data_IF_775504250749
#
_entry.id   IF_775504250749
#
_cell.length_a   1.000
_cell.length_b   1.000
_cell.length_c   1.000
_cell.angle_alpha   90.00
_cell.angle_beta   90.00
_cell.angle_gamma   90.00
#
_symmetry.space_group_name_H-M   'P 1'
#
loop_
_entity.id
_entity.type
_entity.pdbx_description
1 polymer ?
#
# COMPACT_ATOMS: atom_id res chain seq x y z
N UNK A 1 18.08 16.46 16.25
CA UNK A 1 19.39 16.61 15.57
C UNK A 1 20.28 15.82 15.70
N UNK A 2 20.58 15.45 14.21
CA UNK A 2 21.74 14.49 14.23
C UNK A 2 23.32 14.50 14.69
N UNK A 3 24.22 13.72 15.61
CA UNK A 3 25.19 14.02 16.16
C UNK A 3 26.23 13.73 14.90
N UNK A 4 27.42 14.56 14.86
CA UNK A 4 28.62 14.61 14.36
C UNK A 4 28.87 13.40 13.80
N UNK A 5 29.37 12.41 14.49
CA UNK A 5 29.44 10.77 14.05
C UNK A 5 28.15 10.34 12.86
N UNK A 6 27.10 10.38 13.32
CA UNK A 6 25.95 10.01 12.66
C UNK A 6 26.43 10.86 11.27
N UNK A 7 26.61 12.13 10.93
CA UNK A 7 26.67 13.27 9.51
C UNK A 7 28.28 12.46 9.16
N UNK A 8 28.78 12.13 9.83
CA UNK A 8 30.32 11.15 9.68
C UNK A 8 30.01 9.94 8.85
N UNK A 9 29.10 9.23 9.12
CA UNK A 9 28.63 7.51 8.78
C UNK A 9 28.06 7.97 7.69
N UNK A 10 27.37 9.07 7.48
CA UNK A 10 26.47 9.43 5.71
C UNK A 10 27.49 9.24 4.85
N UNK A 11 28.41 10.42 5.01
CA UNK A 11 29.38 10.74 4.39
C UNK A 11 30.42 9.69 3.98
N UNK A 12 30.63 8.32 4.58
CA UNK A 12 31.58 7.31 4.90
C UNK A 12 30.73 6.54 3.70
N UNK A 13 29.31 6.41 4.25
CA UNK A 13 28.63 5.31 3.63
C UNK A 13 28.17 6.05 1.60
N UNK A 14 28.64 7.23 1.25
CA UNK A 14 28.29 7.79 -0.22
C UNK A 14 27.06 8.02 -0.19
N UNK A 15 26.86 8.73 -1.93
CA UNK A 15 25.62 8.66 -1.91
C UNK A 15 24.85 7.93 -2.08
N UNK A 16 23.10 7.80 -1.74
CA UNK A 16 22.57 6.77 -2.40
C UNK A 16 21.10 7.38 -2.25
N UNK A 17 20.35 6.45 -1.41
CA UNK A 17 18.72 6.44 -1.79
C UNK A 17 18.27 7.51 -0.88
N UNK A 18 19.00 7.66 0.59
CA UNK A 18 18.60 8.47 1.20
C UNK A 18 19.76 9.49 1.46
N UNK A 19 20.61 9.88 1.05
CA UNK A 19 21.74 10.90 1.66
C UNK A 19 22.12 11.28 -0.18
N UNK A 20 22.15 12.61 -0.03
CA UNK A 20 22.83 13.61 -1.59
C UNK A 20 23.88 14.21 -1.28
N UNK A 21 24.68 14.44 -2.08
CA UNK A 21 26.04 15.63 -1.55
C UNK A 21 25.74 16.24 -2.56
N UNK A 22 26.70 18.24 -2.04
CA UNK A 22 26.36 18.74 -2.61
C UNK A 22 27.63 20.26 -2.15
N UNK A 23 28.78 20.16 -3.25
CA UNK A 23 29.95 20.94 -2.80
C UNK A 23 29.43 22.22 -2.42
N UNK A 24 28.51 22.51 -3.27
CA UNK A 24 27.60 24.26 -2.74
C UNK A 24 26.35 24.15 -2.98
N UNK A 25 25.63 25.38 -2.52
CA UNK A 25 24.18 25.28 -3.26
C UNK A 25 24.42 25.61 -4.28
N UNK A 26 23.67 25.06 -5.26
CA UNK A 26 23.61 25.56 -6.49
C UNK A 26 22.90 26.66 -7.10
N UNK A 27 23.45 27.64 -8.35
CA UNK A 27 22.93 28.94 -8.84
C UNK A 27 21.23 28.80 -8.45
N UNK A 28 20.70 27.28 -9.32
CA UNK A 28 19.54 27.33 -9.39
C UNK A 28 19.01 26.46 -7.93
N UNK A 29 18.53 27.17 -6.64
CA UNK A 29 18.32 26.50 -5.24
C UNK A 29 16.77 25.78 -5.70
N UNK A 30 15.96 25.75 -7.09
CA UNK A 30 15.11 25.12 -7.16
C UNK A 30 15.43 23.57 -7.45
N UNK A 31 16.75 23.35 -7.67
CA UNK A 31 17.14 21.78 -7.89
C UNK A 31 17.49 21.05 -6.69
N UNK A 32 17.70 21.94 -4.86
CA UNK A 32 17.64 21.19 -4.66
C UNK A 32 16.46 20.95 -3.60
N UNK A 33 15.43 21.51 -4.31
CA UNK A 33 14.41 21.68 -3.74
C UNK A 33 13.34 20.29 -4.33
N UNK A 34 13.83 20.22 -5.83
CA UNK A 34 13.44 18.67 -6.20
C UNK A 34 14.07 17.75 -5.69
N UNK A 35 15.24 17.78 -5.05
CA UNK A 35 16.06 16.65 -4.35
C UNK A 35 14.80 16.70 -3.03
N UNK A 36 14.67 17.50 -2.11
CA UNK A 36 14.12 17.47 -1.38
C UNK A 36 12.63 17.03 -1.31
N UNK A 37 11.81 17.44 -2.28
CA UNK A 37 10.89 16.64 -2.69
C UNK A 37 10.79 15.54 -3.09
N UNK A 38 11.67 15.14 -3.33
CA UNK A 38 11.82 13.59 -3.92
C UNK A 38 12.14 12.36 -2.42
N UNK A 39 12.78 13.29 -1.55
CA UNK A 39 12.67 12.87 0.01
C UNK A 39 11.81 12.82 0.36
N UNK A 40 11.18 13.96 0.34
CA UNK A 40 9.29 13.62 1.40
C UNK A 40 8.72 12.56 0.67
N UNK A 41 9.03 12.26 -0.85
CA UNK A 41 8.17 11.09 -1.18
C UNK A 41 8.48 9.86 -1.34
N UNK A 42 9.91 9.89 -0.76
CA UNK A 42 10.49 8.36 -0.50
C UNK A 42 10.32 8.07 0.94
N UNK A 43 11.25 7.99 2.06
CA UNK A 43 11.49 7.07 3.34
C UNK A 43 12.43 8.82 3.93
N UNK A 44 12.59 9.76 3.50
CA UNK A 44 13.25 10.89 3.90
C UNK A 44 14.76 11.11 3.14
N UNK A 45 15.33 11.80 4.13
CA UNK A 45 17.00 11.49 3.71
C UNK A 45 17.72 13.05 3.76
N UNK A 46 18.75 13.29 3.66
CA UNK A 46 19.62 14.08 4.19
C UNK A 46 20.54 14.37 3.16
N UNK A 47 20.83 15.95 2.89
CA UNK A 47 21.17 16.54 1.65
C UNK A 47 22.27 17.49 2.37
N UNK A 48 23.67 16.73 2.19
CA UNK A 48 24.52 17.54 2.63
C UNK A 48 25.46 18.82 1.69
N UNK A 49 25.48 19.93 2.60
CA UNK A 49 26.19 20.81 1.09
C UNK A 49 27.34 21.32 1.78
N UNK A 50 28.10 21.27 1.05
CA UNK A 50 29.82 20.92 1.77
C UNK A 50 31.07 19.85 1.35
N UNK A 51 30.04 18.65 0.81
CA UNK A 51 30.96 17.28 0.39
C UNK A 51 30.68 17.35 -0.88
N UNK A 52 31.52 16.55 -1.68
CA UNK A 52 31.73 16.23 -2.80
C UNK A 52 31.48 14.97 -3.07
N UNK A 53 31.45 14.50 -4.61
CA UNK A 53 30.43 13.55 -4.62
C UNK A 53 31.56 12.20 -4.47
N UNK A 54 32.57 11.99 -3.69
CA UNK A 54 33.43 11.15 -3.85
C UNK A 54 33.59 10.94 -1.91
N UNK A 55 33.04 11.82 -1.54
CA UNK A 55 32.66 11.95 0.23
C UNK A 55 33.76 12.94 0.57
N UNK A 56 34.43 13.80 -0.08
CA UNK A 56 35.35 14.63 0.60
C UNK A 56 34.49 15.60 1.06
N UNK A 57 35.39 16.01 2.43
CA UNK A 57 34.61 16.93 2.91
C UNK A 57 35.11 18.18 2.75
N UNK A 58 34.56 19.37 1.75
CA UNK A 58 34.94 20.56 1.12
C UNK A 58 34.84 21.34 2.15
N UNK A 59 33.96 21.53 2.67
CA UNK A 59 32.86 22.56 3.75
C UNK A 59 32.67 24.03 3.40
N UNK A 60 31.56 24.66 3.81
CA UNK A 60 30.80 25.55 2.94
C UNK A 60 30.56 26.75 3.87
N UNK A 61 30.34 27.91 3.98
CA UNK A 61 29.95 28.79 4.03
C UNK A 61 28.27 29.15 3.22
N UNK A 62 27.29 28.91 4.58
CA UNK A 62 25.87 29.44 3.91
C UNK A 62 24.80 30.80 4.58
N UNK A 63 25.21 31.52 3.38
CA UNK A 63 24.71 33.18 3.90
C UNK A 63 23.55 33.35 4.55
N UNK A 64 23.00 34.00 4.92
CA UNK A 64 21.80 34.29 5.47
C UNK A 64 20.92 34.61 4.10
N UNK A 65 21.04 35.10 3.34
CA UNK A 65 19.86 35.38 1.69
C UNK A 65 20.22 33.78 1.31
N UNK A 66 20.97 32.68 1.24
CA UNK A 66 20.94 31.61 0.38
C UNK A 66 19.83 30.75 1.72
N UNK A 67 20.24 31.25 2.97
CA UNK A 67 19.41 30.15 3.82
C UNK A 67 17.55 30.42 3.69
N UNK A 68 17.67 32.19 3.69
CA UNK A 68 16.28 32.25 3.30
C UNK A 68 15.97 31.99 1.60
N UNK A 69 16.55 31.83 0.78
CA UNK A 69 16.06 31.74 -0.60
C UNK A 69 15.96 29.81 -0.56
N UNK A 70 16.54 29.24 0.01
CA UNK A 70 16.00 27.93 0.31
C UNK A 70 15.01 27.55 1.10
N UNK A 71 14.35 28.32 2.08
CA UNK A 71 13.60 27.96 3.15
C UNK A 71 12.20 28.57 2.01
N UNK A 72 12.44 29.55 1.52
CA UNK A 72 11.17 30.06 1.00
C UNK A 72 11.17 28.94 -0.20
N UNK A 73 11.64 28.51 -1.10
CA UNK A 73 11.88 27.24 -2.48
C UNK A 73 11.09 26.08 -1.33
N UNK A 74 11.34 25.83 -0.16
CA UNK A 74 10.53 24.47 0.26
C UNK A 74 9.36 24.61 0.47
N UNK A 75 9.24 26.02 1.09
CA UNK A 75 7.74 26.55 1.32
C UNK A 75 6.73 26.76 0.27
N UNK A 76 7.23 26.37 -1.48
CA UNK A 76 6.13 26.10 -2.75
C UNK A 76 6.11 24.65 -2.35
N UNK A 77 6.47 23.92 -1.70
CA UNK A 77 6.53 22.11 -1.86
C UNK A 77 5.38 22.32 -1.38
N UNK A 78 3.91 21.57 -1.95
CA UNK A 78 2.78 21.47 -1.44
C UNK A 78 2.73 19.64 -1.30
N UNK A 79 2.00 19.34 -0.08
CA UNK A 79 1.85 19.70 1.20
C UNK A 79 2.69 20.55 1.38
N UNK A 80 2.54 21.29 2.41
CA UNK A 80 3.15 22.00 3.77
C UNK A 80 4.58 21.11 4.10
N UNK A 81 5.64 21.11 4.04
CA UNK A 81 7.00 20.37 4.72
C UNK A 81 7.57 21.45 5.26
N UNK A 82 8.24 20.47 6.47
CA UNK A 82 9.03 21.01 7.13
C UNK A 82 10.72 20.31 7.38
N UNK A 83 11.20 21.04 6.75
CA UNK A 83 13.01 20.24 7.05
C UNK A 83 13.50 20.94 8.27
N UNK A 84 14.35 19.98 8.87
CA UNK A 84 15.63 20.91 9.73
C UNK A 84 16.79 21.35 8.93
N UNK A 85 17.14 22.38 8.95
CA UNK A 85 18.31 22.68 8.54
C UNK A 85 19.48 23.25 9.43
N UNK A 86 20.90 22.95 9.52
CA UNK A 86 21.91 23.20 10.59
C UNK A 86 23.21 22.77 10.21
N UNK A 87 24.01 23.58 10.58
CA UNK A 87 25.17 23.63 10.08
C UNK A 87 26.03 22.22 11.07
N UNK A 88 27.38 21.34 10.95
CA UNK A 88 28.31 20.65 11.85
C UNK A 88 29.37 20.96 11.04
N UNK A 89 30.14 21.25 11.83
CA UNK A 89 31.43 21.07 11.86
C UNK A 89 31.97 19.64 12.47
N UNK A 90 33.10 19.54 11.35
CA UNK A 90 33.87 17.96 10.62
C UNK A 90 35.10 18.57 10.08
N UNK A 91 36.33 17.88 10.89
CA UNK A 91 37.38 18.34 10.59
C UNK A 91 37.79 20.17 10.34
N UNK A 92 37.25 20.58 11.10
CA UNK A 92 37.29 22.18 11.55
C UNK A 92 36.49 22.58 9.99
N UNK A 93 35.93 21.79 9.33
CA UNK A 93 35.13 22.70 7.85
C UNK A 93 33.60 22.05 8.39
N UNK A 94 33.14 23.35 8.00
CA UNK A 94 31.50 23.50 7.90
C UNK A 94 30.67 22.37 7.13
N UNK A 95 29.70 21.77 7.50
CA UNK A 95 29.16 20.62 6.50
C UNK A 95 27.76 21.26 6.93
N UNK A 96 26.54 21.85 5.76
CA UNK A 96 25.17 21.95 5.83
C UNK A 96 24.22 20.97 5.85
N UNK A 97 23.47 20.39 7.07
CA UNK A 97 22.74 19.61 6.76
C UNK A 97 20.98 20.00 6.00
N UNK A 98 20.42 19.60 5.21
CA UNK A 98 18.78 19.41 5.14
C UNK A 98 18.42 18.11 5.30
N UNK A 99 17.82 18.03 6.66
CA UNK A 99 17.57 17.11 7.16
C UNK A 99 16.08 16.36 6.88
N UNK A 100 15.15 16.00 6.03
CA UNK A 100 14.54 15.63 5.39
C UNK A 100 13.74 14.82 5.77
N UNK A 101 12.26 14.76 6.62
CA UNK A 101 11.39 13.68 6.78
C UNK A 101 10.76 13.17 5.88
N UNK A 102 10.67 11.80 6.29
CA UNK A 102 9.50 10.79 5.41
C UNK A 102 8.25 11.46 5.47
N UNK A 103 7.96 12.05 4.25
CA UNK A 103 6.47 12.87 3.89
C UNK A 103 4.86 12.14 4.67
N UNK A 104 4.13 12.61 5.84
CA UNK A 104 3.20 11.96 5.97
C UNK A 104 1.96 12.25 5.12
N UNK A 105 1.78 13.26 4.33
CA UNK A 105 0.34 13.97 3.57
C UNK A 105 0.59 13.29 1.64
N UNK A 106 1.92 12.13 1.55
CA UNK A 106 2.23 12.18 0.12
C UNK A 106 0.85 11.72 -0.41
N UNK A 107 1.04 12.59 -1.99
CA UNK A 107 2.13 12.81 -2.73
C UNK A 107 2.41 14.49 -2.45
N UNK A 108 3.85 14.78 -2.33
CA UNK A 108 4.67 16.35 -2.24
C UNK A 108 4.49 16.80 -3.66
N UNK A 109 4.23 17.62 -4.33
CA UNK A 109 4.51 18.17 -5.19
C UNK A 109 4.98 19.63 -5.11
N UNK A 110 6.12 19.99 -6.15
CA UNK A 110 6.92 21.15 -6.33
C UNK A 110 6.67 21.34 -7.83
N UNK A 111 6.89 22.88 -7.87
CA UNK A 111 6.33 23.58 -8.89
C UNK A 111 5.17 22.79 -10.24
N UNK A 112 4.52 22.01 -9.62
CA UNK A 112 3.57 21.15 -10.60
C UNK A 112 3.68 19.70 -11.24
N UNK A 113 4.85 19.45 -10.42
CA UNK A 113 5.59 18.17 -10.71
C UNK A 113 6.31 17.55 -9.22
N UNK A 114 5.68 16.23 -9.64
CA UNK A 114 5.86 15.03 -8.58
C UNK A 114 7.67 14.55 -8.81
N UNK A 115 8.45 14.71 -7.27
CA UNK A 115 9.48 14.12 -7.61
C UNK A 115 10.01 12.69 -6.81
N UNK A 116 10.43 11.49 -7.31
CA UNK A 116 10.97 10.67 -6.29
C UNK A 116 11.91 10.17 -6.33
N UNK A 117 12.65 9.31 -5.43
CA UNK A 117 13.82 8.61 -5.46
C UNK A 117 13.99 7.48 -5.83
N UNK A 118 14.79 7.07 -6.93
CA UNK A 118 14.79 6.09 -7.86
C UNK A 118 16.55 5.35 -7.51
N UNK A 119 17.00 4.29 -6.51
CA UNK A 119 17.94 4.81 -6.10
C UNK A 119 18.37 5.62 -5.66
N UNK A 120 20.22 5.94 -5.84
CA UNK A 120 20.51 7.01 -5.87
C UNK A 120 19.93 8.45 -6.44
N UNK A 121 19.08 8.86 -7.40
CA UNK A 121 18.60 9.77 -8.16
C UNK A 121 17.74 10.08 -8.03
N UNK A 122 17.34 11.45 -7.74
CA UNK A 122 16.15 11.86 -7.61
C UNK A 122 15.16 12.08 -9.73
N UNK A 123 14.15 11.82 -9.60
CA UNK A 123 13.28 11.52 -10.73
C UNK A 123 12.02 12.28 -10.72
N UNK A 124 11.64 13.10 -12.01
CA UNK A 124 10.54 13.41 -12.41
C UNK A 124 9.80 12.19 -12.52
N UNK A 125 8.37 12.54 -12.12
CA UNK A 125 7.26 11.02 -12.53
C UNK A 125 6.66 12.04 -13.77
N UNK A 126 6.42 11.45 -15.14
CA UNK A 126 6.21 11.80 -16.52
C UNK A 126 5.45 11.25 -17.36
N UNK A 127 4.76 9.91 -16.70
CA UNK A 127 3.35 9.34 -17.57
C UNK A 127 2.37 8.86 -16.16
N UNK A 128 1.57 9.07 -17.05
CA UNK A 128 -0.31 8.87 -16.17
C UNK A 128 0.00 7.67 -15.72
N UNK A 129 0.58 6.55 -15.85
CA UNK A 129 0.94 5.27 -15.21
C UNK A 129 1.62 4.92 -14.19
N UNK A 130 2.79 6.00 -13.94
CA UNK A 130 3.45 6.17 -12.85
C UNK A 130 2.96 7.08 -11.84
N UNK A 131 2.41 8.18 -12.42
CA UNK A 131 1.39 9.50 -11.19
C UNK A 131 0.63 8.44 -10.67
N UNK A 132 -0.35 7.39 -11.68
CA UNK A 132 -1.40 6.53 -11.02
C UNK A 132 -0.76 5.45 -10.12
N UNK A 133 0.52 4.73 -10.16
CA UNK A 133 0.79 3.63 -9.45
C UNK A 133 1.35 4.42 -7.94
N UNK A 134 2.47 6.05 -7.90
CA UNK A 134 2.68 7.00 -7.24
C UNK A 134 1.01 7.20 -6.15
N UNK A 135 0.07 7.59 -6.37
CA UNK A 135 -1.04 7.77 -5.74
C UNK A 135 -1.53 6.67 -4.91
N UNK A 136 -1.59 5.28 -6.04
CA UNK A 136 -2.56 4.45 -5.11
C UNK A 136 -1.39 3.51 -4.17
N UNK A 137 0.27 3.52 -4.18
CA UNK A 137 1.38 3.39 -3.36
C UNK A 137 1.13 4.83 -1.99
N UNK A 138 0.42 5.83 -2.41
CA UNK A 138 0.16 6.86 -1.20
C UNK A 138 -1.36 6.93 -0.92
N UNK A 139 -1.72 5.73 -1.14
CA UNK A 139 -3.47 5.56 -0.83
C UNK A 139 -4.32 6.52 -1.08
N UNK A 140 -3.80 6.97 -1.72
CA UNK A 140 -5.00 8.85 -2.11
C UNK A 140 -6.09 8.02 -3.37
N UNK A 141 -5.62 6.96 -4.15
CA UNK A 141 -6.92 6.50 -5.22
C UNK A 141 -6.54 4.91 -4.61
N UNK A 142 -8.15 4.79 -4.19
CA UNK A 142 -8.94 3.23 -3.90
C UNK A 142 -9.47 3.14 -4.92
N UNK A 143 -8.81 1.75 -5.24
CA UNK A 143 -9.74 0.65 -6.35
C UNK A 143 -11.09 0.76 -6.93
N UNK A 144 -11.17 0.60 -5.36
CA UNK A 144 -12.81 0.08 -5.19
C UNK A 144 -13.58 1.73 -5.04
N UNK A 145 -13.20 2.56 -4.75
CA UNK A 145 -14.02 4.38 -5.22
C UNK A 145 -14.05 4.41 -6.49
N UNK A 146 -13.43 4.23 -7.38
CA UNK A 146 -13.25 4.87 -8.67
C UNK A 146 -14.89 4.51 -9.41
N UNK A 147 -15.18 5.33 -9.81
CA UNK A 147 -16.57 5.37 -10.76
C UNK A 147 -16.61 4.07 -11.54
N UNK A 148 -17.63 3.42 -11.22
CA UNK A 148 -18.27 2.28 -12.09
C UNK A 148 -18.75 2.44 -13.28
N UNK A 149 -18.84 3.70 -14.59
CA UNK A 149 -19.76 3.60 -15.51
C UNK A 149 -20.63 2.25 -15.90
N UNK A 150 -20.47 1.42 -16.21
CA UNK A 150 -20.34 0.13 -16.73
C UNK A 150 -21.93 -0.52 -15.92
N UNK A 151 -21.59 -0.15 -14.55
CA UNK A 151 -22.32 -0.86 -13.83
C UNK A 151 -23.31 -0.20 -13.07
N UNK A 152 -24.38 -0.49 -13.33
CA UNK A 152 -26.04 -0.42 -12.29
C UNK A 152 -26.56 -1.12 -11.62
N UNK A 153 -26.33 -0.92 -10.26
CA UNK A 153 -26.80 -1.54 -9.10
C UNK A 153 -28.23 -2.26 -9.38
N UNK A 154 -29.16 -1.76 -9.52
CA UNK A 154 -30.56 -1.90 -9.51
C UNK A 154 -30.80 -2.98 -11.07
N UNK A 155 -29.92 -2.84 -12.31
CA UNK A 155 -30.27 -4.11 -13.21
C UNK A 155 -29.31 -5.20 -13.53
N UNK A 156 -28.18 -4.62 -12.70
CA UNK A 156 -26.57 -5.58 -12.91
C UNK A 156 -26.17 -6.29 -12.02
N UNK A 157 -26.94 -6.08 -10.71
CA UNK A 157 -26.67 -6.44 -9.50
C UNK A 157 -27.28 -8.02 -9.29
N UNK A 158 -26.22 -9.00 -8.71
CA UNK A 158 -27.10 -10.43 -8.55
C UNK A 158 -28.25 -10.08 -6.74
N UNK A 159 -29.42 -10.65 -6.72
CA UNK A 159 -30.58 -10.50 -6.30
C UNK A 159 -30.30 -11.20 -4.77
N UNK A 160 -29.32 -12.52 -5.38
CA UNK A 160 -29.05 -12.94 -4.36
C UNK A 160 -27.87 -12.62 -3.08
N UNK A 161 -27.02 -12.06 -3.85
CA UNK A 161 -26.14 -11.21 -3.40
C UNK A 161 -26.50 -10.06 -2.44
N UNK A 162 -27.71 -9.43 -2.78
CA UNK A 162 -28.27 -8.17 -1.89
C UNK A 162 -28.90 -9.05 -0.82
N UNK A 163 -29.44 -10.24 -1.06
CA UNK A 163 -30.12 -10.91 -0.09
C UNK A 163 -29.54 -11.49 1.05
N UNK A 164 -28.43 -11.96 0.51
CA UNK A 164 -27.36 -12.48 1.46
C UNK A 164 -26.89 -11.52 2.17
N UNK A 165 -26.44 -10.81 1.92
CA UNK A 165 -25.97 -9.13 2.38
C UNK A 165 -26.53 -8.77 3.73
N UNK A 166 -28.13 -8.61 3.45
CA UNK A 166 -29.21 -7.99 4.18
C UNK A 166 -29.15 -9.09 5.17
N UNK A 167 -29.00 -10.35 4.93
CA UNK A 167 -29.14 -11.36 6.25
C UNK A 167 -28.22 -11.43 7.44
N UNK A 168 -27.08 -11.26 6.69
CA UNK A 168 -25.80 -11.13 7.26
C UNK A 168 -25.36 -9.68 8.31
N UNK A 169 -26.02 -8.96 7.57
CA UNK A 169 -25.95 -7.14 8.30
C UNK A 169 -26.93 -7.54 9.14
N UNK A 170 -28.13 -8.60 9.40
CA UNK A 170 -28.97 -8.40 10.11
C UNK A 170 -30.22 -6.90 10.03
N UNK A 171 -30.00 -6.62 8.72
CA UNK A 171 -31.09 -5.68 8.70
C UNK A 171 -32.54 -5.80 8.37
N UNK A 172 -33.64 -4.93 9.21
CA UNK A 172 -35.03 -5.26 8.98
C UNK A 172 -35.37 -5.45 7.38
N UNK A 173 -36.41 -5.93 7.57
CA UNK A 173 -37.09 -6.36 6.25
C UNK A 173 -37.48 -5.51 5.53
N UNK A 174 -37.96 -4.36 6.36
CA UNK A 174 -38.70 -2.95 5.92
C UNK A 174 -37.64 -1.56 5.67
N UNK A 175 -36.75 -2.13 5.40
CA UNK A 175 -35.28 -0.98 5.53
C UNK A 175 -35.11 -1.26 3.56
N UNK A 176 -35.56 -0.47 2.96
CA UNK A 176 -35.50 -0.11 1.49
C UNK A 176 -34.06 -0.27 1.31
N UNK A 177 -33.75 -0.90 -0.18
CA UNK A 177 -32.24 -1.32 -0.65
C UNK A 177 -31.78 -0.09 -0.60
N UNK A 178 -32.45 1.16 -1.59
CA UNK A 178 -32.04 2.42 -1.46
C UNK A 178 -31.31 2.87 0.08
N UNK A 179 -31.51 2.93 1.20
CA UNK A 179 -31.39 3.69 2.35
C UNK A 179 -29.90 2.89 2.34
N UNK A 180 -29.84 1.46 2.59
CA UNK A 180 -29.04 0.90 2.11
C UNK A 180 -27.73 0.94 1.82
N UNK A 181 -27.93 0.99 0.57
CA UNK A 181 -26.68 1.51 -0.41
C UNK A 181 -26.58 2.83 -0.21
N UNK A 182 -27.14 3.82 0.31
CA UNK A 182 -26.85 5.28 0.45
C UNK A 182 -25.94 5.06 1.72
N UNK A 183 -26.35 4.72 2.72
CA UNK A 183 -25.65 4.81 4.31
C UNK A 183 -24.23 3.59 3.74
N UNK A 184 -24.36 2.41 3.16
CA UNK A 184 -22.99 1.99 2.76
C UNK A 184 -21.86 3.08 1.19
N UNK A 185 -22.68 4.26 0.93
CA UNK A 185 -21.80 5.08 0.21
C UNK A 185 -20.97 4.08 -0.80
N UNK A 186 -22.08 3.58 -1.18
CA UNK A 186 -22.20 2.59 -2.48
C UNK A 186 -21.55 3.36 -4.05
N UNK A 187 -22.20 4.35 -3.79
CA UNK A 187 -22.25 5.57 -4.91
C UNK A 187 -21.21 6.48 -4.84
N UNK A 188 -21.06 7.45 -5.73
CA UNK A 188 -19.77 8.49 -5.73
C UNK A 188 -20.85 9.40 -5.74
N UNK A 189 -20.01 10.82 -4.97
CA UNK A 189 -21.18 12.04 -5.26
C UNK A 189 -22.37 12.52 -6.99
N UNK A 190 -21.45 11.87 -7.68
CA UNK A 190 -22.52 12.28 -8.75
C UNK A 190 -23.58 11.02 -8.93
N UNK A 191 -23.60 10.22 -8.02
CA UNK A 191 -24.45 8.92 -7.96
C UNK A 191 -24.36 8.08 -9.08
N UNK A 192 -23.23 7.80 -9.43
CA UNK A 192 -22.61 6.64 -10.12
C UNK A 192 -22.16 5.40 -9.19
N UNK A 193 -22.23 4.67 -9.80
CA UNK A 193 -21.51 3.23 -8.18
C UNK A 193 -20.02 3.12 -8.76
N UNK A 194 -19.70 2.91 -7.46
CA UNK A 194 -18.34 2.23 -7.52
C UNK A 194 -17.64 1.14 -7.40
N UNK A 195 -16.56 1.01 -8.12
CA UNK A 195 -15.87 -0.24 -8.90
C UNK A 195 -16.33 -1.61 -7.41
N UNK A 196 -15.81 -1.10 -6.63
CA UNK A 196 -16.30 -1.69 -4.86
C UNK A 196 -17.71 -2.31 -4.88
N UNK A 197 -18.73 -1.68 -5.45
CA UNK A 197 -19.94 -1.88 -5.41
C UNK A 197 -20.43 -2.90 -6.46
N UNK A 198 -19.92 -3.05 -7.81
CA UNK A 198 -19.88 -3.81 -9.01
C UNK A 198 -19.19 -5.37 -8.51
N UNK A 199 -17.96 -5.25 -7.87
CA UNK A 199 -17.24 -6.42 -7.42
C UNK A 199 -18.26 -7.04 -6.16
N UNK A 200 -18.62 -6.44 -5.38
CA UNK A 200 -19.63 -7.04 -4.07
C UNK A 200 -20.64 -7.64 -4.66
N UNK A 201 -21.51 -7.00 -5.38
CA UNK A 201 -23.17 -7.04 -5.62
C UNK A 201 -23.16 -7.31 -7.26
N UNK A 202 -22.45 -7.53 -8.49
CA UNK A 202 -22.61 -7.52 -9.88
C UNK A 202 -22.46 -9.25 -9.56
N UNK A 203 -23.37 -9.60 -10.54
CA UNK A 203 -23.48 -11.09 -11.21
C UNK A 203 -22.21 -11.68 -11.64
N UNK A 204 -21.16 -11.09 -12.27
CA UNK A 204 -20.17 -11.40 -13.01
C UNK A 204 -19.28 -10.52 -13.21
N UNK A 205 -18.01 -10.02 -12.15
CA UNK A 205 -17.55 -8.38 -11.72
C UNK A 205 -16.09 -9.18 -12.83
N UNK A 206 -16.03 -10.51 -12.71
CA UNK A 206 -14.68 -11.10 -13.75
C UNK A 206 -15.09 -10.45 -15.16
N UNK A 207 -15.57 -10.70 -15.22
CA UNK A 207 -15.75 -10.18 -17.03
C UNK A 207 -15.61 -8.93 -17.02
N UNK A 208 -15.42 -8.01 -16.39
CA UNK A 208 -14.59 -6.74 -16.29
C UNK A 208 -13.50 -5.98 -15.51
N UNK A 209 -13.31 -7.14 -14.66
CA UNK A 209 -11.91 -6.97 -13.56
C UNK A 209 -11.80 -8.99 -13.49
N UNK A 210 -10.56 -9.06 -14.57
CA UNK A 210 -10.21 -10.27 -14.81
C UNK A 210 -9.13 -10.99 -13.81
N UNK A 211 -9.49 -10.13 -12.54
CA UNK A 211 -8.47 -9.91 -11.23
C UNK A 211 -9.32 -10.48 -10.01
N UNK A 212 -10.79 -10.09 -10.27
CA UNK A 212 -11.80 -9.88 -9.57
C UNK A 212 -12.30 -11.69 -8.74
N UNK A 213 -11.49 -12.51 -8.89
CA UNK A 213 -11.67 -13.79 -8.72
C UNK A 213 -10.66 -14.51 -7.38
N UNK A 214 -11.52 -15.11 -6.21
CA UNK A 214 -10.74 -15.93 -5.46
C UNK A 214 -10.00 -17.55 -6.32
N UNK A 215 -8.74 -17.48 -5.87
CA UNK A 215 -8.24 -19.02 -6.41
C UNK A 215 -7.54 -19.40 -5.17
N UNK A 216 -7.47 -21.25 -5.17
CA UNK A 216 -8.02 -21.34 -4.07
C UNK A 216 -6.45 -22.81 -4.97
N UNK A 217 -5.46 -22.86 -4.35
CA UNK A 217 -4.64 -24.06 -4.29
C UNK A 217 -4.03 -24.88 -3.60
N UNK A 218 -4.25 -26.16 -3.86
CA UNK A 218 -4.02 -27.47 -3.21
C UNK A 218 -2.59 -27.66 -3.42
N UNK A 219 -1.44 -27.89 -2.38
CA UNK A 219 -0.64 -28.18 -2.82
C UNK A 219 0.31 -29.76 -2.29
N UNK A 220 0.95 -30.56 -2.64
CA UNK A 220 1.38 -31.73 -2.14
C UNK A 220 2.70 -31.62 -1.40
N UNK A 221 2.57 -31.51 -0.11
CA UNK A 221 3.86 -31.38 0.68
C UNK A 221 4.50 -30.10 0.83
N UNK A 222 5.64 -29.75 1.75
CA UNK A 222 5.79 -28.16 2.03
C UNK A 222 6.19 -27.23 0.46
N UNK A 223 6.40 -27.79 -0.85
CA UNK A 223 6.86 -27.14 -2.01
C UNK A 223 5.72 -26.69 -2.73
N UNK A 224 6.04 -25.71 -3.69
CA UNK A 224 5.07 -25.39 -4.50
C UNK A 224 4.99 -25.85 -6.00
N UNK A 225 5.48 -27.55 -6.01
CA UNK A 225 6.03 -27.77 -6.65
C UNK A 225 4.97 -29.02 -7.51
N UNK A 226 3.68 -30.00 -6.86
CA UNK A 226 3.15 -30.29 -6.96
C UNK A 226 1.68 -29.84 -6.53
N UNK A 227 0.89 -29.79 -7.37
CA UNK A 227 -0.42 -29.12 -7.49
C UNK A 227 -1.72 -30.37 -7.12
N UNK A 228 -2.61 -30.35 -6.23
CA UNK A 228 -3.48 -31.89 -6.06
C UNK A 228 -4.80 -31.27 -6.13
N UNK A 229 -5.15 -29.83 -6.18
CA UNK A 229 -6.39 -29.30 -6.80
C UNK A 229 -6.27 -27.83 -6.75
N UNK A 230 -7.01 -27.31 -7.77
CA UNK A 230 -7.06 -25.90 -8.13
C UNK A 230 -8.13 -25.28 -8.49
N UNK A 231 -8.76 -24.41 -7.77
CA UNK A 231 -10.22 -24.18 -8.14
C UNK A 231 -10.10 -22.48 -7.69
N UNK A 232 -10.85 -21.99 -9.11
CA UNK A 232 -11.02 -20.23 -8.45
C UNK A 232 -12.52 -20.15 -8.92
N UNK A 233 -13.10 -19.67 -7.97
CA UNK A 233 -14.65 -19.02 -7.89
C UNK A 233 -14.39 -17.52 -7.90
N UNK A 234 -15.49 -17.19 -9.28
CA UNK A 234 -16.16 -15.93 -9.52
C UNK A 234 -17.53 -15.54 -9.14
N UNK A 235 -17.70 -14.19 -9.86
CA UNK A 235 -19.00 -13.83 -9.03
C UNK A 235 -19.09 -12.95 -8.01
N UNK A 236 -20.03 -12.47 -7.46
CA UNK A 236 -20.42 -11.59 -6.52
C UNK A 236 -19.02 -12.23 -4.75
N UNK A 237 -18.30 -10.94 -4.41
CA UNK A 237 -16.83 -11.51 -3.60
C UNK A 237 -17.71 -12.06 -2.47
N UNK A 238 -18.47 -11.71 -1.97
CA UNK A 238 -18.72 -12.23 -0.73
C UNK A 238 -19.48 -13.90 -1.29
N UNK A 239 -19.83 -14.33 -2.25
CA UNK A 239 -20.08 -15.51 -2.45
C UNK A 239 -18.62 -16.53 -3.10
N UNK A 240 -17.76 -15.54 -3.00
CA UNK A 240 -16.52 -16.39 -3.58
C UNK A 240 -16.04 -16.74 -2.52
N UNK A 241 -16.06 -15.87 -1.52
CA UNK A 241 -15.67 -16.21 0.02
C UNK A 241 -16.19 -17.06 0.93
N UNK A 242 -17.66 -17.64 0.86
CA UNK A 242 -18.78 -18.77 0.90
C UNK A 242 -17.61 -19.69 -0.01
N UNK A 243 -17.64 -19.67 -1.06
CA UNK A 243 -17.45 -21.22 -1.72
C UNK A 243 -15.71 -21.31 -1.63
N UNK A 244 -14.78 -20.46 -1.60
CA UNK A 244 -13.55 -20.61 -1.06
C UNK A 244 -13.65 -21.51 0.35
N UNK A 245 -14.17 -20.87 1.65
CA UNK A 245 -14.62 -21.45 2.67
C UNK A 245 -14.94 -22.92 2.01
N UNK A 246 -16.52 -23.18 1.98
CA UNK A 246 -16.35 -24.47 1.42
C UNK A 246 -15.38 -25.26 0.98
N UNK A 247 -14.64 -25.16 0.42
CA UNK A 247 -13.63 -25.96 -0.60
C UNK A 247 -12.30 -25.82 0.65
N UNK A 248 -12.19 -24.78 1.10
CA UNK A 248 -11.39 -25.04 2.34
C UNK A 248 -11.77 -25.93 3.40
N UNK A 249 -13.06 -26.14 3.80
CA UNK A 249 -13.62 -27.29 4.86
C UNK A 249 -13.15 -28.26 4.34
N UNK A 250 -13.68 -28.81 2.92
CA UNK A 250 -13.51 -29.95 2.27
C UNK A 250 -12.05 -31.00 1.89
N UNK A 251 -11.37 -29.70 2.02
CA UNK A 251 -9.56 -29.98 2.02
C UNK A 251 -9.17 -29.97 3.39
N UNK A 252 -9.55 -29.83 4.37
CA UNK A 252 -8.93 -30.06 5.86
C UNK A 252 -9.43 -30.98 6.56
N UNK A 253 -8.39 -32.10 6.94
CA UNK A 253 -8.89 -32.87 7.53
C UNK A 253 -9.20 -33.05 8.89
N UNK A 254 -10.46 -33.45 9.24
CA UNK A 254 -11.13 -33.49 10.41
C UNK A 254 -10.38 -34.90 11.52
N UNK A 255 -10.21 -34.47 12.58
CA UNK A 255 -9.89 -35.69 13.57
C UNK A 255 -11.43 -36.06 14.20
N UNK A 256 -11.64 -36.62 15.11
CA UNK A 256 -12.86 -37.28 15.75
C UNK A 256 -11.83 -37.64 17.05
N UNK A 257 -12.37 -36.84 18.18
CA UNK A 257 -12.16 -37.35 19.76
C UNK A 257 -13.69 -38.03 19.90
N UNK A 258 -13.28 -39.69 20.47
CA UNK A 258 -14.68 -39.99 20.88
C UNK A 258 -14.00 -40.20 22.72
N UNK A 259 -15.13 -39.47 23.63
CA UNK A 259 -14.73 -39.60 25.08
C UNK A 259 -16.44 -40.23 25.15
N UNK A 260 -16.01 -41.40 25.68
CA UNK A 260 -17.33 -42.07 26.52
C UNK A 260 -18.59 -42.45 25.33
N UNK A 261 -19.81 -42.80 25.81
CA UNK A 261 -20.71 -42.47 24.86
C UNK A 261 -21.72 -41.55 24.28
N UNK A 262 -20.87 -40.07 24.45
CA UNK A 262 -21.07 -39.13 24.12
C UNK A 262 -21.47 -38.82 22.15
N UNK A 263 -22.03 -37.53 22.09
CA UNK A 263 -21.41 -37.11 20.55
C UNK A 263 -20.05 -37.18 20.01
N UNK A 264 -19.81 -37.08 19.08
CA UNK A 264 -18.14 -37.22 18.57
C UNK A 264 -18.32 -35.86 18.39
N UNK A 265 -16.67 -35.44 19.30
CA UNK A 265 -16.02 -33.76 18.47
C UNK A 265 -15.32 -34.05 17.72
N UNK A 266 -15.55 -33.01 16.46
CA UNK A 266 -14.90 -32.86 15.74
C UNK A 266 -13.71 -31.43 15.93
N UNK A 267 -12.83 -32.34 15.89
CA UNK A 267 -11.24 -31.60 16.24
C UNK A 267 -10.29 -31.51 14.74
N UNK A 268 -10.42 -29.76 14.21
CA UNK A 268 -10.22 -29.57 13.30
C UNK A 268 -8.87 -29.44 13.35
N UNK A 269 -7.87 -30.08 12.48
CA UNK A 269 -6.19 -29.84 12.20
C UNK A 269 -6.06 -28.05 12.14
N UNK A 270 -6.92 -27.11 11.78
CA UNK A 270 -6.87 -25.85 11.63
C UNK A 270 -7.85 -25.24 12.51
N UNK A 271 -7.84 -23.87 13.24
CA UNK A 271 -8.85 -23.15 13.62
C UNK A 271 -9.17 -22.37 12.18
N UNK A 272 -10.20 -22.72 11.99
CA UNK A 272 -11.17 -22.52 11.38
C UNK A 272 -11.14 -20.62 11.11
N UNK A 273 -11.32 -20.70 12.01
CA UNK A 273 -11.46 -18.29 12.60
C UNK A 273 -10.26 -17.81 12.29
N UNK A 274 -8.95 -19.24 12.16
CA UNK A 274 -7.67 -18.68 11.26
C UNK A 274 -7.62 -18.09 10.44
N UNK A 275 -8.22 -19.18 9.66
CA UNK A 275 -8.40 -18.88 8.25
C UNK A 275 -9.39 -17.86 7.83
N UNK A 276 -10.60 -17.69 7.92
CA UNK A 276 -11.89 -16.42 7.85
C UNK A 276 -11.26 -14.82 7.61
N UNK A 277 -10.03 -14.60 8.38
CA UNK A 277 -9.70 -13.31 8.39
C UNK A 277 -8.52 -13.02 7.15
N UNK A 278 -7.72 -13.94 6.99
CA UNK A 278 -6.72 -13.88 5.55
C UNK A 278 -7.55 -13.59 4.26
N UNK A 279 -8.79 -14.61 4.30
CA UNK A 279 -9.70 -15.07 3.24
C UNK A 279 -10.34 -14.05 2.75
N UNK A 280 -11.01 -12.82 4.14
CA UNK A 280 -11.42 -11.32 3.82
C UNK A 280 -10.52 -10.38 3.53
N UNK A 281 -9.05 -10.56 3.81
CA UNK A 281 -7.92 -9.56 2.73
C UNK A 281 -7.33 -9.99 1.72
N UNK A 282 -7.49 -11.06 1.05
CA UNK A 282 -7.07 -11.62 0.30
C UNK A 282 -7.54 -12.41 -1.26
N UNK A 283 -6.91 -12.10 -2.14
CA UNK A 283 -7.40 -11.72 -3.49
C UNK A 283 -7.22 -13.40 -3.88
N UNK A 284 -5.91 -13.70 -3.49
CA UNK A 284 -4.80 -15.38 -3.96
C UNK A 284 -4.62 -15.86 -2.61
N UNK A 285 -5.48 -17.18 -1.89
CA UNK A 285 -5.26 -18.20 -1.12
C UNK A 285 -4.18 -19.30 -2.01
N UNK A 286 -2.90 -19.51 -0.97
CA UNK A 286 -2.11 -20.31 -0.96
C UNK A 286 -2.10 -21.48 -0.15
N UNK A 287 -2.62 -22.64 -0.02
CA UNK A 287 -2.59 -23.53 1.41
C UNK A 287 -1.30 -24.09 0.93
N UNK A 288 -0.58 -24.67 1.99
CA UNK A 288 0.31 -25.88 1.48
C UNK A 288 0.02 -26.74 2.66
N UNK A 289 -0.53 -28.12 2.35
CA UNK A 289 -0.43 -28.85 3.27
C UNK A 289 0.55 -29.59 3.43
N UNK A 290 0.77 -29.79 4.67
CA UNK A 290 2.66 -30.27 5.30
C UNK A 290 1.67 -31.58 5.43
N UNK A 291 3.03 -32.75 5.49
CA UNK A 291 3.00 -34.35 5.69
C UNK A 291 2.16 -34.92 6.04
N UNK A 292 1.61 -35.79 6.42
CA UNK A 292 1.34 -36.85 6.88
C UNK A 292 2.25 -37.27 7.65
N UNK A 293 2.16 -36.84 9.35
CA UNK A 293 2.55 -37.13 10.19
C UNK A 293 1.57 -37.91 11.00
N UNK A 294 1.83 -39.32 11.18
CA UNK A 294 0.65 -39.97 12.22
C UNK A 294 0.72 -39.39 13.33
N UNK A 295 -0.49 -38.65 13.65
CA UNK A 295 -1.01 -38.98 15.43
C UNK A 295 -0.30 -39.24 16.32
N UNK A 296 0.80 -39.64 17.06
CA UNK A 296 0.96 -40.66 18.03
C UNK A 296 0.04 -40.34 19.44
#
# INVERSE_FOLDING_TARGET
>A
MTNTETIQSLIDSGEGYNVEFKVRVPSKVRELTEEICAFANADGGYLLIGVDDNGQIIGTGLENDKRSAIQGSISEISPALHCDMYAVNIEDKTVWVIDVPSGKDKPYIFSGSIFVREGANSQKLRTVEEMRSFFQECNKIFFDAIPCSWFNIYTDADEQAIKDFRTEAKLSPSTANKQIFENLELFTDNGVAKNGTAMFFGKQPERKFPHAVTRCVLFKGTTKVYIIDDKTFGGPLYQQYLQAMAWLESKLQVAYKIEGAGPREEIWKFLLLCLKKPLLTLSHIVIITNREQPLQ
#
